data_IF_822291535937
#
_entry.id   IF_822291535937
#
_cell.length_a   1.000
_cell.length_b   1.000
_cell.length_c   1.000
_cell.angle_alpha   90.00
_cell.angle_beta   90.00
_cell.angle_gamma   90.00
#
_symmetry.space_group_name_H-M   'P 1'
#
loop_
_entity.id
_entity.type
_entity.pdbx_description
1 polymer ?
#
# COMPACT_ATOMS: atom_id res chain seq x y z
N UNK A 1 -23.52 13.64 23.69
CA UNK A 1 -22.52 14.19 22.82
C UNK A 1 -22.23 13.42 21.61
N UNK A 2 -22.10 14.23 20.57
CA UNK A 2 -22.15 13.47 19.31
C UNK A 2 -20.57 13.41 19.04
N UNK A 3 -19.72 12.02 19.03
CA UNK A 3 -18.54 11.23 18.89
C UNK A 3 -18.27 12.55 17.61
N UNK A 4 -17.20 13.71 17.90
CA UNK A 4 -16.71 14.16 16.76
C UNK A 4 -15.85 13.12 15.39
N UNK A 5 -16.37 13.04 14.45
CA UNK A 5 -16.27 12.03 13.24
C UNK A 5 -14.26 11.85 13.49
N UNK A 6 -13.75 10.64 13.45
CA UNK A 6 -12.04 10.79 13.53
C UNK A 6 -11.81 11.27 11.89
N UNK A 7 -11.06 11.72 11.43
CA UNK A 7 -10.61 12.34 10.30
C UNK A 7 -9.57 10.93 10.04
N UNK A 8 -10.37 10.50 8.71
CA UNK A 8 -9.17 9.24 8.33
C UNK A 8 -8.11 9.37 7.73
N UNK A 9 -7.43 9.08 8.29
CA UNK A 9 -5.80 8.48 7.40
C UNK A 9 -5.43 7.68 6.49
N UNK A 10 -5.13 8.20 5.31
CA UNK A 10 -4.54 7.40 4.17
C UNK A 10 -3.12 7.05 3.74
N UNK A 11 -3.12 5.88 3.41
CA UNK A 11 -1.67 5.36 3.46
C UNK A 11 -1.35 5.25 1.57
N UNK A 12 -0.53 5.99 0.90
CA UNK A 12 -0.72 5.16 -0.36
C UNK A 12 1.17 4.93 -0.52
N UNK A 13 0.78 3.40 -0.79
CA UNK A 13 1.65 2.58 -1.48
C UNK A 13 2.08 2.61 -3.05
N UNK A 14 3.37 3.03 -3.10
CA UNK A 14 3.58 3.01 -4.90
C UNK A 14 4.77 1.73 -4.94
N UNK A 15 4.15 1.07 -5.78
CA UNK A 15 5.46 0.05 -6.58
C UNK A 15 5.79 0.20 -8.00
N UNK A 16 6.60 0.52 -8.30
CA UNK A 16 7.16 0.50 -9.80
C UNK A 16 7.52 -1.39 -10.00
N UNK A 17 7.32 -1.25 -10.64
CA UNK A 17 7.63 -3.50 -11.23
C UNK A 17 8.18 -3.37 -12.85
N UNK A 18 8.64 -4.27 -12.70
CA UNK A 18 8.88 -4.78 -14.35
C UNK A 18 7.36 -5.25 -15.07
N UNK A 19 7.19 -4.40 -16.38
CA UNK A 19 6.50 -4.65 -17.08
C UNK A 19 5.33 -5.77 -16.52
N UNK A 20 6.40 -7.18 -16.75
CA UNK A 20 5.97 -8.27 -17.25
C UNK A 20 5.08 -8.87 -15.69
N UNK A 21 5.62 -8.22 -14.51
CA UNK A 21 5.42 -8.62 -13.30
C UNK A 21 4.35 -7.94 -12.02
N UNK A 22 3.92 -6.93 -12.72
CA UNK A 22 2.91 -6.44 -12.06
C UNK A 22 1.51 -7.08 -11.73
N UNK A 23 0.81 -7.72 -12.40
CA UNK A 23 -0.32 -8.52 -12.25
C UNK A 23 -0.26 -9.70 -11.23
N UNK A 24 1.26 -10.16 -11.47
CA UNK A 24 1.66 -11.34 -10.39
C UNK A 24 1.80 -10.60 -9.20
N UNK A 25 2.66 -9.52 -8.91
CA UNK A 25 3.06 -8.80 -7.70
C UNK A 25 1.09 -8.40 -6.52
N UNK A 26 0.51 -7.85 -7.53
CA UNK A 26 -0.81 -7.63 -7.13
C UNK A 26 -2.00 -8.51 -6.51
N UNK A 27 -1.71 -10.15 -7.59
CA UNK A 27 -2.23 -11.10 -7.02
C UNK A 27 -1.61 -11.94 -5.88
N UNK A 28 -0.13 -11.84 -5.48
CA UNK A 28 0.73 -11.86 -4.01
C UNK A 28 -0.18 -11.01 -3.12
N UNK A 29 0.14 -9.75 -3.63
CA UNK A 29 -0.55 -9.11 -2.50
C UNK A 29 -1.98 -9.04 -1.51
N UNK A 30 -3.06 -9.47 -2.47
CA UNK A 30 -3.97 -9.60 -2.01
C UNK A 30 -4.02 -11.02 -1.31
N UNK A 31 -3.60 -11.93 -1.58
CA UNK A 31 -3.38 -13.32 -0.96
C UNK A 31 -2.35 -13.24 -0.13
N UNK A 32 -1.16 -12.44 -0.07
CA UNK A 32 -0.20 -12.80 1.62
C UNK A 32 -0.18 -11.40 2.31
N UNK A 33 -0.59 -10.16 1.94
CA UNK A 33 -0.41 -8.59 2.14
C UNK A 33 -1.55 -8.81 3.37
N UNK A 34 -2.68 -8.31 2.02
CA UNK A 34 -3.69 -7.88 2.27
C UNK A 34 -4.36 -8.39 4.10
N UNK A 35 -4.52 -9.45 3.80
CA UNK A 35 -4.95 -10.73 5.01
C UNK A 35 -4.70 -9.70 6.46
N UNK A 36 -3.36 -9.40 6.24
CA UNK A 36 -2.55 -9.46 7.37
C UNK A 36 -2.71 -7.81 7.84
N UNK A 37 -2.84 -6.65 6.61
CA UNK A 37 -3.31 -5.27 6.49
C UNK A 37 -4.25 -5.11 7.21
N UNK A 38 -5.43 -5.86 6.86
CA UNK A 38 -7.08 -5.72 7.42
C UNK A 38 -6.74 -6.27 8.24
N UNK A 39 -6.03 -7.38 9.34
CA UNK A 39 -6.10 -7.63 10.66
C UNK A 39 -5.52 -6.98 11.46
N UNK A 40 -5.15 -6.13 10.75
CA UNK A 40 -4.23 -4.19 11.49
C UNK A 40 -5.20 -3.34 11.42
N UNK A 41 -6.06 -3.62 10.86
CA UNK A 41 -7.31 -2.42 10.71
C UNK A 41 -7.16 -1.57 9.57
N UNK A 42 -6.25 -2.14 8.03
CA UNK A 42 -6.73 -1.36 7.21
C UNK A 42 -7.77 -1.14 6.55
N UNK A 43 -8.10 -0.84 5.71
CA UNK A 43 -9.20 -1.00 4.87
C UNK A 43 -8.77 -0.28 3.62
N UNK A 44 -9.06 -1.61 2.39
CA UNK A 44 -8.25 -1.29 1.17
C UNK A 44 -8.90 -0.93 0.36
N UNK A 45 -9.33 0.76 -0.22
CA UNK A 45 -9.73 1.44 -0.90
C UNK A 45 -9.45 1.14 -2.36
N UNK A 46 -8.72 0.61 -2.72
CA UNK A 46 -8.23 0.72 -4.50
C UNK A 46 -6.69 0.23 -4.70
N UNK A 47 -6.68 -0.14 -6.14
CA UNK A 47 -5.47 -0.82 -6.12
C UNK A 47 -5.83 -0.59 -7.53
N UNK A 48 -4.44 0.64 -8.73
CA UNK A 48 -4.68 1.02 -9.51
C UNK A 48 -3.07 0.79 -10.35
N UNK A 49 -3.12 0.40 -11.50
CA UNK A 49 -1.91 0.62 -12.38
C UNK A 49 -1.27 1.46 -13.66
N UNK A 50 -0.66 1.63 -13.91
CA UNK A 50 -0.11 2.81 -14.88
C UNK A 50 -0.69 1.40 -16.10
N UNK A 51 -1.38 2.81 -17.29
CA UNK A 51 -1.60 1.94 -18.61
C UNK A 51 -1.15 2.69 -19.80
N UNK A 52 -0.95 3.77 -19.68
CA UNK A 52 -0.17 4.29 -20.76
C UNK A 52 1.47 4.75 -20.07
N UNK A 53 2.34 4.11 -20.45
CA UNK A 53 3.49 4.87 -20.37
C UNK A 53 3.79 4.94 -21.90
N UNK A 54 4.85 5.50 -22.03
CA UNK A 54 4.82 6.17 -23.56
C UNK A 54 5.73 4.89 -24.18
N UNK A 55 5.39 4.28 -25.44
CA UNK A 55 6.15 2.98 -25.56
C UNK A 55 7.55 3.39 -25.58
N UNK A 56 8.79 2.77 -25.43
CA UNK A 56 10.41 2.82 -25.15
C UNK A 56 10.57 3.78 -24.34
N UNK A 57 9.92 4.42 -23.88
CA UNK A 57 10.98 5.21 -22.59
C UNK A 57 11.04 4.48 -21.37
N UNK A 58 10.12 3.92 -20.78
CA UNK A 58 9.93 3.13 -19.59
C UNK A 58 9.40 1.75 -19.74
N UNK A 59 9.67 0.60 -18.99
CA UNK A 59 9.25 -0.66 -19.01
C UNK A 59 8.78 -1.02 -17.72
N UNK A 60 8.70 -0.25 -16.92
CA UNK A 60 8.42 -0.12 -15.51
C UNK A 60 6.77 -0.41 -15.74
N UNK A 61 5.51 -0.23 -14.41
CA UNK A 61 4.52 -0.13 -14.52
C UNK A 61 4.30 0.34 -12.50
N UNK A 62 4.11 1.32 -12.83
CA UNK A 62 3.04 1.48 -11.31
C UNK A 62 2.01 1.30 -11.09
N UNK A 63 2.17 -0.07 -9.50
CA UNK A 63 1.24 -0.35 -9.10
C UNK A 63 0.99 0.85 -7.60
N UNK A 64 -0.52 1.16 -7.81
CA UNK A 64 -0.97 2.55 -6.63
C UNK A 64 -1.61 1.56 -5.80
N UNK A 65 -1.27 1.51 -4.43
CA UNK A 65 -2.45 0.65 -3.55
C UNK A 65 -2.37 2.18 -2.55
N UNK A 66 -4.11 2.06 -2.35
CA UNK A 66 -4.71 3.02 -1.27
C UNK A 66 -4.83 2.02 -0.38
N UNK A 67 -4.35 2.77 1.43
CA UNK A 67 -5.25 2.13 2.28
C UNK A 67 -6.14 3.01 2.97
N UNK A 68 -7.40 2.69 3.99
CA UNK A 68 -7.40 3.57 4.62
C UNK A 68 -7.56 3.36 6.36
N UNK A 69 -7.57 4.48 7.04
CA UNK A 69 -7.51 3.80 8.79
C UNK A 69 -8.63 4.63 9.68
N UNK A 70 -9.32 4.50 10.07
CA UNK A 70 -10.13 5.55 10.87
C UNK A 70 -9.33 6.68 11.25
N UNK A 71 -8.59 7.29 11.78
CA UNK A 71 -7.73 7.93 12.43
C UNK A 71 -6.23 7.73 12.79
N UNK A 72 -5.63 8.65 13.20
CA UNK A 72 -4.49 8.64 13.89
C UNK A 72 -4.13 7.57 14.81
N UNK A 73 -5.37 7.70 15.62
CA UNK A 73 -5.19 6.40 16.98
C UNK A 73 -4.71 5.27 16.34
N UNK A 74 -5.65 4.79 15.29
CA UNK A 74 -5.74 3.46 15.03
C UNK A 74 -4.27 3.19 13.66
N UNK A 75 -3.79 4.46 13.09
CA UNK A 75 -2.59 4.68 12.52
C UNK A 75 -1.35 3.92 13.08
N UNK A 76 -1.80 4.82 14.41
CA UNK A 76 -0.20 4.33 15.18
C UNK A 76 -0.31 2.78 15.77
N UNK A 77 -1.34 2.59 16.26
CA UNK A 77 -1.97 0.99 16.56
C UNK A 77 -1.26 0.35 15.45
N UNK A 78 -1.81 0.37 14.53
CA UNK A 78 -1.45 -0.80 13.25
C UNK A 78 -0.37 -0.29 13.04
N UNK A 79 0.73 0.88 13.00
CA UNK A 79 1.62 0.70 12.65
C UNK A 79 2.87 0.19 13.53
N UNK A 80 2.15 -0.34 15.13
CA UNK A 80 3.48 -0.62 15.86
C UNK A 80 3.45 -2.62 15.88
N UNK A 81 2.17 -2.82 15.01
CA UNK A 81 2.38 -4.21 14.14
C UNK A 81 2.85 -4.26 12.95
N UNK A 82 3.93 -3.61 12.29
CA UNK A 82 4.17 -3.79 11.04
C UNK A 82 5.25 -4.26 11.19
N UNK A 83 6.25 -4.10 12.33
CA UNK A 83 7.68 -4.78 12.33
C UNK A 83 7.37 -6.47 12.91
N UNK A 84 5.79 -6.64 12.61
CA UNK A 84 5.70 -8.18 13.10
C UNK A 84 7.07 -9.14 11.46
N UNK A 85 7.68 -10.00 11.77
CA UNK A 85 9.05 -10.60 10.96
C UNK A 85 8.32 -10.79 9.56
N UNK A 86 6.99 -11.57 9.26
CA UNK A 86 6.18 -11.53 7.95
C UNK A 86 6.10 -10.51 7.22
N UNK A 87 5.57 -9.52 7.78
CA UNK A 87 5.21 -8.09 7.34
C UNK A 87 6.33 -7.74 6.61
N UNK A 88 7.55 -7.49 7.37
CA UNK A 88 9.12 -7.07 6.95
C UNK A 88 9.32 -8.03 6.27
N UNK A 89 9.37 -9.52 5.77
CA UNK A 89 10.06 -10.25 4.84
C UNK A 89 9.23 -10.05 3.58
N UNK A 90 7.80 -9.68 4.06
CA UNK A 90 7.35 -9.67 2.70
C UNK A 90 7.59 -8.26 1.88
N UNK A 91 7.24 -6.91 2.37
CA UNK A 91 8.02 -5.96 1.86
C UNK A 91 9.53 -5.87 1.29
N UNK A 92 10.78 -6.89 2.23
CA UNK A 92 11.98 -7.20 1.40
C UNK A 92 11.55 -7.93 0.42
N UNK A 93 10.89 -8.95 0.30
CA UNK A 93 10.67 -9.78 -1.21
C UNK A 93 10.15 -8.31 -1.90
N UNK A 94 9.13 -8.17 -1.63
CA UNK A 94 9.13 -6.28 -2.54
C UNK A 94 10.17 -5.82 -3.89
N UNK A 95 11.07 -5.26 -2.35
CA UNK A 95 12.14 -5.07 -2.74
C UNK A 95 13.38 -5.13 -3.92
N UNK A 96 13.01 -6.86 -3.10
CA UNK A 96 13.89 -7.49 -4.53
C UNK A 96 13.03 -7.45 -6.20
N UNK A 97 12.29 -7.29 -6.07
CA UNK A 97 11.58 -6.84 -7.42
C UNK A 97 11.37 -5.93 -7.82
N UNK A 98 10.83 -4.84 -7.29
CA UNK A 98 10.87 -3.47 -7.62
C UNK A 98 11.99 -2.70 -7.89
N UNK A 99 11.57 -1.87 -8.86
CA UNK A 99 12.42 -0.85 -9.41
C UNK A 99 12.52 0.20 -8.71
N UNK A 100 11.51 0.67 -7.45
CA UNK A 100 11.12 1.42 -7.12
C UNK A 100 10.52 1.47 -5.69
N UNK A 101 10.25 1.53 -5.05
CA UNK A 101 8.80 1.73 -3.69
C UNK A 101 8.88 3.31 -2.68
N UNK A 102 8.01 3.49 -2.89
CA UNK A 102 7.65 5.02 -1.76
C UNK A 102 6.03 4.67 -1.00
N UNK A 103 6.01 5.27 0.11
CA UNK A 103 5.18 4.97 0.90
C UNK A 103 4.44 6.77 1.49
N UNK A 104 3.05 6.70 0.91
CA UNK A 104 3.08 8.11 1.59
C UNK A 104 1.96 8.08 2.47
N UNK A 105 1.67 9.16 3.68
CA UNK A 105 1.05 8.85 4.75
C UNK A 105 -0.12 10.20 4.56
N UNK A 106 -1.17 9.75 4.23
CA UNK A 106 -2.30 11.34 3.94
C UNK A 106 -2.95 11.34 5.22
N UNK A 107 -3.16 13.33 5.27
CA UNK A 107 -3.72 13.64 6.35
C UNK A 107 -4.99 14.51 5.39
N UNK A 108 -6.15 14.92 6.03
CA UNK A 108 -7.02 15.99 4.78
C UNK A 108 -6.46 16.97 4.83
N UNK A 109 -6.85 17.57 4.29
CA UNK A 109 -6.59 19.35 4.11
C UNK A 109 -7.39 19.83 4.82
N UNK A 110 -6.72 20.81 5.46
CA UNK A 110 -6.77 21.54 6.66
C UNK A 110 -8.21 22.79 6.22
#
# INVERSE_FOLDING_TARGET
MAASAEVPVRIVDRVTLPRGGADAWVARMHREYRPSAEARGYVLEGVWQTRAADPGVFDGVDVVVEWRLPGVREFFRARAGSHAPATVAWWAATDELALARSRSVLGPQG
#
